data_IF_196103543402
#
_entry.id   IF_196103543402
#
_cell.length_a   1.000
_cell.length_b   1.000
_cell.length_c   1.000
_cell.angle_alpha   90.00
_cell.angle_beta   90.00
_cell.angle_gamma   90.00
#
_symmetry.space_group_name_H-M   'P 1'
#
loop_
_entity.id
_entity.type
_entity.pdbx_description
1 polymer ?
#
# COMPACT_ATOMS: atom_id res chain seq x y z
N UNK A 1 -79.05 -2.38 33.24
CA UNK A 1 -77.79 -1.91 32.18
C UNK A 1 -76.54 -2.29 32.29
N UNK A 2 -76.27 -3.42 31.68
CA UNK A 2 -74.82 -3.82 31.46
C UNK A 2 -74.56 -3.89 30.21
N UNK A 3 -74.10 -3.00 29.19
CA UNK A 3 -73.23 -3.25 27.66
C UNK A 3 -71.66 -4.76 27.77
N UNK A 4 -71.52 -5.61 27.02
CA UNK A 4 -70.39 -5.89 27.02
C UNK A 4 -69.60 -5.07 26.64
N UNK A 5 -68.52 -4.64 26.73
CA UNK A 5 -67.08 -4.57 26.26
C UNK A 5 -66.44 -5.38 24.89
N UNK A 6 -67.27 -4.82 24.06
CA UNK A 6 -65.99 -5.08 22.54
C UNK A 6 -64.65 -5.57 22.36
N UNK A 7 -64.21 -6.48 23.31
CA UNK A 7 -62.23 -6.54 23.24
C UNK A 7 -61.96 -6.78 21.84
N UNK A 8 -61.76 -5.74 20.73
CA UNK A 8 -61.33 -5.53 19.81
C UNK A 8 -60.21 -5.97 19.76
N UNK A 9 -59.94 -7.16 19.25
CA UNK A 9 -58.70 -7.91 18.78
C UNK A 9 -58.52 -7.61 17.62
N UNK A 10 -57.36 -6.23 17.46
CA UNK A 10 -56.93 -5.84 16.16
C UNK A 10 -56.07 -6.87 15.29
N UNK A 11 -56.32 -7.42 13.95
CA UNK A 11 -55.17 -8.34 13.48
C UNK A 11 -53.99 -7.16 13.23
N UNK A 12 -53.14 -7.65 13.89
CA UNK A 12 -51.75 -6.27 13.83
C UNK A 12 -50.77 -7.53 13.14
N UNK A 13 -51.03 -8.48 13.35
CA UNK A 13 -49.89 -9.32 13.72
C UNK A 13 -49.50 -9.98 11.89
N UNK A 14 -49.76 -10.00 10.85
CA UNK A 14 -49.50 -10.68 9.51
C UNK A 14 -48.93 -9.48 8.88
N UNK A 15 -49.70 -8.42 8.53
CA UNK A 15 -49.06 -7.42 7.91
C UNK A 15 -47.81 -6.59 8.09
N UNK A 16 -48.14 -6.11 9.36
CA UNK A 16 -46.65 -5.74 9.95
C UNK A 16 -45.55 -6.52 9.95
N UNK A 17 -45.75 -8.43 9.88
CA UNK A 17 -44.80 -9.11 9.67
C UNK A 17 -43.87 -8.85 8.35
N UNK A 18 -44.86 -9.05 7.24
CA UNK A 18 -44.49 -8.92 5.77
C UNK A 18 -44.05 -7.65 5.54
N UNK A 19 -44.30 -6.47 6.24
CA UNK A 19 -43.80 -5.12 5.98
C UNK A 19 -42.57 -5.34 6.55
N UNK A 20 -42.01 -5.73 7.79
CA UNK A 20 -40.74 -6.10 8.36
C UNK A 20 -39.85 -6.97 7.19
N UNK A 21 -40.11 -8.15 6.71
CA UNK A 21 -39.65 -8.51 6.00
C UNK A 21 -39.42 -7.95 4.62
N UNK A 22 -40.31 -7.58 4.33
CA UNK A 22 -40.03 -6.58 2.89
C UNK A 22 -38.86 -5.98 3.36
N UNK A 23 -38.84 -5.20 4.11
CA UNK A 23 -37.52 -3.59 4.29
C UNK A 23 -36.16 -4.77 4.74
N UNK A 24 -36.06 -5.61 5.24
CA UNK A 24 -35.22 -6.86 5.40
C UNK A 24 -34.56 -7.23 4.32
N UNK A 25 -35.30 -7.40 3.42
CA UNK A 25 -34.93 -7.72 2.00
C UNK A 25 -34.76 -6.40 1.35
N UNK A 26 -34.65 -5.65 1.54
CA UNK A 26 -34.26 -3.99 0.46
C UNK A 26 -33.00 -3.61 1.12
N UNK A 27 -32.91 -4.33 2.44
CA UNK A 27 -31.25 -3.70 3.38
C UNK A 27 -30.47 -4.50 2.76
N UNK A 28 -30.62 -6.21 2.73
CA UNK A 28 -29.80 -6.90 2.66
C UNK A 28 -29.35 -7.44 0.77
N UNK A 29 -29.99 -6.96 0.02
CA UNK A 29 -30.36 -6.71 -1.42
C UNK A 29 -29.30 -5.18 -1.75
N UNK A 30 -29.45 -4.03 -0.91
CA UNK A 30 -28.65 -3.21 -0.78
C UNK A 30 -27.31 -3.72 -0.52
N UNK A 31 -26.88 -3.86 0.71
CA UNK A 31 -25.73 -4.75 0.97
C UNK A 31 -24.93 -5.53 -0.33
N UNK A 32 -25.81 -6.88 -0.68
CA UNK A 32 -24.81 -7.62 -1.62
C UNK A 32 -24.59 -6.68 -3.03
N UNK A 33 -25.53 -5.76 -3.27
CA UNK A 33 -24.99 -4.95 -4.13
C UNK A 33 -23.71 -3.53 -4.28
N UNK A 34 -23.71 -2.93 -2.74
CA UNK A 34 -22.59 -2.90 -2.56
C UNK A 34 -21.17 -3.92 -2.42
N UNK A 35 -21.36 -4.61 -1.94
CA UNK A 35 -20.43 -6.14 -1.93
C UNK A 35 -20.02 -6.23 -3.56
N UNK A 36 -20.93 -6.38 -4.23
CA UNK A 36 -20.46 -6.84 -5.82
C UNK A 36 -19.86 -5.82 -5.79
N UNK A 37 -20.58 -4.15 -6.20
CA UNK A 37 -19.84 -3.48 -6.85
C UNK A 37 -18.09 -3.15 -5.99
N UNK A 38 -18.13 -3.17 -5.07
CA UNK A 38 -16.72 -3.52 -4.36
C UNK A 38 -15.86 -4.64 -5.40
N UNK A 39 -16.38 -5.57 -4.90
CA UNK A 39 -15.32 -6.67 -6.26
C UNK A 39 -15.16 -6.44 -7.36
N UNK A 40 -16.37 -5.62 -7.87
CA UNK A 40 -16.05 -5.13 -9.67
C UNK A 40 -14.85 -4.02 -9.64
N UNK A 41 -14.63 -3.59 -8.42
CA UNK A 41 -13.78 -2.07 -8.50
C UNK A 41 -12.11 -2.84 -7.98
N UNK A 42 -12.14 -3.73 -7.10
CA UNK A 42 -11.26 -5.06 -6.76
C UNK A 42 -10.67 -5.70 -7.64
N UNK A 43 -11.59 -5.80 -9.21
CA UNK A 43 -11.23 -6.13 -10.22
C UNK A 43 -10.31 -5.57 -11.08
N UNK A 44 -10.81 -4.46 -11.34
CA UNK A 44 -10.42 -3.36 -12.12
C UNK A 44 -8.80 -2.55 -11.80
N UNK A 45 -8.77 -2.75 -10.50
CA UNK A 45 -7.40 -2.15 -9.19
C UNK A 45 -6.38 -2.71 -8.92
N UNK A 46 -6.77 -4.58 -8.86
CA UNK A 46 -5.92 -4.95 -8.71
C UNK A 46 -5.39 -5.72 -9.91
N UNK A 47 -3.70 -5.29 -10.48
CA UNK A 47 -3.24 -5.51 -11.81
C UNK A 47 -3.40 -7.54 -12.18
N UNK A 48 -3.13 -8.10 -11.14
CA UNK A 48 -3.42 -9.68 -11.67
C UNK A 48 -4.50 -10.07 -11.72
N UNK A 49 -5.78 -9.10 -11.20
CA UNK A 49 -7.00 -9.79 -11.29
C UNK A 49 -7.40 -9.09 -12.57
N UNK A 50 -7.49 -8.02 -12.49
CA UNK A 50 -7.10 -7.07 -14.42
C UNK A 50 -7.09 -8.01 -15.09
N UNK A 51 -5.69 -8.53 -15.42
CA UNK A 51 -5.01 -9.22 -16.35
C UNK A 51 -6.16 -10.71 -16.59
N UNK A 52 -7.14 -10.76 -15.78
CA UNK A 52 -7.47 -12.22 -16.05
C UNK A 52 -9.27 -11.63 -15.90
N UNK A 53 -9.60 -10.32 -16.58
CA UNK A 53 -10.73 -9.81 -16.90
C UNK A 53 -11.09 -10.59 -18.52
N UNK A 54 -10.19 -10.77 -19.09
CA UNK A 54 -10.65 -11.31 -20.73
C UNK A 54 -10.85 -12.88 -20.80
N UNK A 55 -10.46 -13.66 -19.18
CA UNK A 55 -10.54 -15.06 -19.30
C UNK A 55 -12.23 -15.40 -18.46
N UNK A 56 -12.09 -16.28 -18.38
CA UNK A 56 -13.77 -17.35 -17.20
C UNK A 56 -13.22 -16.27 -16.22
N UNK A 57 -14.97 -16.30 -15.98
CA UNK A 57 -15.44 -15.47 -14.51
C UNK A 57 -14.72 -15.73 -13.66
N UNK A 58 -13.91 -14.55 -12.75
CA UNK A 58 -13.40 -15.21 -11.32
C UNK A 58 -14.25 -14.91 -10.15
N UNK A 59 -13.97 -16.52 -9.35
CA UNK A 59 -14.43 -16.56 -8.38
C UNK A 59 -14.56 -15.23 -7.09
N UNK A 60 -15.56 -15.03 -6.71
CA UNK A 60 -15.41 -13.90 -5.36
C UNK A 60 -14.11 -14.27 -4.38
N UNK A 61 -13.44 -15.78 -4.06
CA UNK A 61 -12.60 -15.98 -3.39
C UNK A 61 -11.22 -15.69 -3.78
N UNK A 62 -11.25 -15.91 -5.37
CA UNK A 62 -9.74 -15.02 -6.11
C UNK A 62 -9.69 -13.80 -6.09
N UNK A 63 -10.83 -13.05 -6.56
CA UNK A 63 -10.67 -11.61 -6.46
C UNK A 63 -10.04 -11.46 -5.10
N UNK A 64 -10.92 -11.68 -4.04
CA UNK A 64 -10.18 -11.33 -2.70
C UNK A 64 -8.71 -12.01 -2.61
N UNK A 65 -8.17 -13.04 -2.89
CA UNK A 65 -6.93 -13.66 -2.48
C UNK A 65 -6.46 -12.53 -3.43
N UNK A 66 -6.30 -12.26 -4.49
CA UNK A 66 -4.93 -11.52 -5.60
C UNK A 66 -5.22 -10.00 -4.98
N UNK A 67 -6.61 -9.57 -4.27
CA UNK A 67 -5.88 -8.04 -3.65
C UNK A 67 -5.75 -8.32 -2.19
N UNK A 68 -5.77 -9.40 -1.37
CA UNK A 68 -4.74 -9.55 -0.27
C UNK A 68 -3.16 -9.39 -0.36
N UNK A 69 -2.80 -10.63 -1.63
CA UNK A 69 -1.35 -11.12 -1.98
C UNK A 69 -0.79 -9.16 -2.68
N UNK A 70 -1.74 -8.11 -3.50
CA UNK A 70 -1.20 -7.32 -3.20
C UNK A 70 -1.45 -6.21 -2.51
N UNK A 71 -1.93 -6.37 -1.48
CA UNK A 71 -1.53 -5.03 -0.48
C UNK A 71 -0.27 -5.55 0.44
N UNK A 72 -0.06 -6.71 0.63
CA UNK A 72 1.07 -7.51 1.10
C UNK A 72 1.82 -6.70 0.27
N UNK A 73 1.90 -7.15 -1.29
CA UNK A 73 3.24 -6.80 -2.07
C UNK A 73 3.33 -5.12 -1.75
N UNK A 74 2.25 -3.98 -1.33
CA UNK A 74 2.38 -3.21 -1.36
C UNK A 74 2.81 -2.64 0.50
N UNK A 75 2.72 -3.52 0.93
CA UNK A 75 2.92 -2.79 2.21
C UNK A 75 4.70 -3.75 2.19
N UNK A 76 5.12 -4.57 1.77
CA UNK A 76 6.32 -5.01 1.71
C UNK A 76 7.12 -3.72 0.97
N UNK A 77 6.49 -3.30 -0.11
CA UNK A 77 7.16 -1.88 -1.00
C UNK A 77 6.85 -0.84 -0.48
N UNK A 78 6.45 -0.09 0.39
CA UNK A 78 5.61 1.02 0.88
C UNK A 78 6.47 0.55 2.25
N UNK A 79 6.65 -0.63 2.84
CA UNK A 79 7.72 -0.23 4.21
C UNK A 79 9.31 -0.44 3.24
N UNK A 80 9.44 0.00 2.29
CA UNK A 80 10.41 0.29 1.66
C UNK A 80 10.14 1.44 0.80
N UNK A 81 9.37 1.80 0.67
CA UNK A 81 8.40 2.79 -0.54
C UNK A 81 7.49 3.84 -0.71
N UNK A 82 7.17 4.06 0.79
CA UNK A 82 7.32 5.83 0.63
C UNK A 82 8.78 5.88 0.33
N UNK A 83 8.76 6.70 -0.47
CA UNK A 83 10.08 7.76 -0.85
C UNK A 83 10.80 7.83 0.22
N UNK A 84 11.23 7.24 1.10
CA UNK A 84 12.21 8.17 2.43
C UNK A 84 12.94 8.84 1.51
N UNK A 85 12.46 10.08 1.09
CA UNK A 85 12.97 11.19 0.47
C UNK A 85 14.54 11.46 0.92
N UNK A 86 14.32 11.11 2.56
CA UNK A 86 15.71 11.15 3.54
C UNK A 86 16.72 9.82 3.51
N UNK A 87 16.18 8.40 3.55
CA UNK A 87 17.27 7.61 2.98
C UNK A 87 17.68 8.04 1.56
N UNK A 88 16.80 8.23 0.30
CA UNK A 88 17.32 8.62 -0.51
C UNK A 88 18.11 9.64 -0.97
N UNK A 89 17.97 10.47 -0.17
CA UNK A 89 19.01 11.50 0.09
C UNK A 89 20.32 11.57 0.62
N UNK A 90 20.01 10.34 1.93
CA UNK A 90 21.40 10.28 2.71
C UNK A 90 22.29 8.91 1.45
N UNK A 91 21.40 8.08 0.88
CA UNK A 91 22.35 7.13 -0.27
C UNK A 91 22.89 8.29 -1.07
N UNK A 92 22.12 9.45 -2.26
CA UNK A 92 22.78 10.38 -2.73
C UNK A 92 23.78 11.42 -2.55
N UNK A 93 23.54 11.54 -1.21
CA UNK A 93 25.01 12.51 -0.26
C UNK A 93 26.43 11.49 -0.31
N UNK A 94 25.83 10.36 0.10
CA UNK A 94 27.03 9.57 0.82
C UNK A 94 27.78 9.04 -1.03
N UNK A 95 26.96 8.54 -2.12
CA UNK A 95 27.34 8.87 -3.40
C UNK A 95 28.34 9.58 -3.40
N UNK A 96 27.57 11.42 -3.65
CA UNK A 96 28.52 12.24 -4.23
C UNK A 96 29.56 12.85 -3.02
N UNK A 97 29.80 12.16 -1.99
CA UNK A 97 30.48 12.18 -1.20
C UNK A 97 32.12 11.62 -1.75
N UNK A 98 31.16 9.82 -2.01
CA UNK A 98 32.59 9.42 -2.49
C UNK A 98 33.02 9.55 -4.08
N UNK A 99 32.11 10.26 -4.95
CA UNK A 99 32.84 10.64 -6.11
C UNK A 99 33.76 11.71 -5.93
N UNK A 100 33.19 12.99 -4.98
CA UNK A 100 34.01 13.37 -4.36
C UNK A 100 35.91 13.25 -4.16
N UNK A 101 35.68 12.55 -3.50
CA UNK A 101 36.90 11.63 -3.06
C UNK A 101 37.80 10.93 -3.70
N UNK A 102 36.89 10.28 -4.93
CA UNK A 102 37.64 9.64 -5.98
C UNK A 102 38.30 10.68 -6.98
N UNK A 103 37.37 11.83 -7.20
CA UNK A 103 38.09 13.05 -7.55
C UNK A 103 39.76 14.05 -6.66
N UNK A 104 39.56 13.99 -5.69
CA UNK A 104 40.66 14.57 -4.40
C UNK A 104 41.98 13.33 -5.14
N UNK A 105 41.62 12.21 -4.89
CA UNK A 105 42.80 11.00 -5.08
C UNK A 105 43.13 11.23 -6.63
N UNK A 106 42.69 11.55 -7.43
CA UNK A 106 43.07 11.55 -8.76
C UNK A 106 43.72 12.78 -9.14
N UNK A 107 42.96 14.17 -8.42
CA UNK A 107 43.63 15.32 -8.45
C UNK A 107 45.19 15.63 -8.06
N UNK A 108 45.22 14.77 -6.51
CA UNK A 108 46.57 14.62 -5.92
C UNK A 108 47.55 13.78 -6.94
N UNK A 109 47.29 12.64 -7.15
CA UNK A 109 48.03 11.64 -8.28
C UNK A 109 48.62 12.23 -9.49
N UNK A 110 47.82 13.40 -9.57
CA UNK A 110 48.27 14.56 -10.98
C UNK A 110 49.76 15.45 -10.41
N UNK A 111 49.38 15.41 -9.01
CA UNK A 111 50.65 16.99 -8.58
C UNK A 111 51.43 16.16 -8.24
N UNK A 112 51.35 14.54 -7.69
CA UNK A 112 52.91 14.03 -6.83
C UNK A 112 53.39 12.73 -8.01
N UNK A 113 54.94 14.08 -8.26
CA UNK A 113 55.68 13.31 -9.68
C UNK A 113 56.82 12.53 -8.24
N UNK A 114 56.66 11.36 -8.56
CA UNK A 114 57.31 10.40 -7.59
C UNK A 114 57.85 9.86 -6.37
N UNK A 115 57.08 10.81 -5.26
CA UNK A 115 56.60 10.67 -4.30
C UNK A 115 55.78 11.23 -3.73
N UNK A 116 54.76 10.10 -2.93
CA UNK A 116 53.58 10.43 -2.45
C UNK A 116 53.68 11.39 -0.93
N UNK A 117 53.27 12.49 -1.14
CA UNK A 117 53.49 13.73 -0.19
C UNK A 117 52.03 12.32 0.77
N UNK A 118 53.07 12.33 2.01
CA UNK A 118 52.53 11.78 3.42
C UNK A 118 51.32 12.94 3.46
N UNK A 119 51.34 14.35 3.63
CA UNK A 119 49.70 15.09 3.80
C UNK A 119 48.64 14.44 3.03
N UNK A 120 49.25 14.38 1.93
CA UNK A 120 47.76 13.54 0.43
C UNK A 120 47.39 12.44 0.64
N UNK A 121 48.27 11.42 1.52
CA UNK A 121 47.83 9.77 2.30
C UNK A 121 47.15 10.29 3.31
N UNK A 122 47.38 11.14 4.24
CA UNK A 122 46.43 11.35 5.44
C UNK A 122 45.21 11.75 4.83
N UNK A 123 44.79 12.28 4.17
CA UNK A 123 43.77 13.80 3.82
C UNK A 123 43.08 12.45 3.17
N UNK A 124 43.40 11.34 2.02
CA UNK A 124 42.74 10.47 1.33
C UNK A 124 42.21 9.21 2.26
N UNK A 125 43.16 8.92 3.50
CA UNK A 125 42.70 8.01 4.40
C UNK A 125 41.52 8.83 5.30
N UNK A 126 41.75 9.99 5.53
CA UNK A 126 40.79 10.47 6.22
C UNK A 126 39.46 11.12 5.65
N UNK A 127 39.40 11.19 4.55
CA UNK A 127 37.85 11.22 3.72
C UNK A 127 37.65 9.91 3.17
N UNK A 128 38.16 8.98 3.45
CA UNK A 128 37.64 7.54 3.16
C UNK A 128 37.03 7.20 4.42
N UNK A 129 37.59 7.50 5.27
CA UNK A 129 37.16 6.52 6.62
C UNK A 129 35.71 7.74 6.79
N UNK A 130 35.47 9.28 6.54
CA UNK A 130 34.18 9.84 6.74
C UNK A 130 33.52 9.48 5.81
N UNK A 131 33.80 8.95 4.82
CA UNK A 131 32.66 8.12 3.75
C UNK A 131 32.19 7.00 4.09
N UNK A 132 32.71 6.16 5.14
CA UNK A 132 32.21 4.94 5.59
C UNK A 132 31.18 4.95 7.23
N UNK A 133 31.06 6.34 7.32
CA UNK A 133 30.40 6.91 8.63
C UNK A 133 29.35 7.59 7.86
N UNK A 134 29.22 7.84 6.66
CA UNK A 134 28.17 8.77 5.89
C UNK A 134 26.89 7.96 5.79
#
# INVERSE_FOLDING_TARGET
SVSPVTGSMSPSSTSQILARKKRRGIIEKRRRDRINHSLSELRRLVPSAFEKQGSSKLEKAEILQMTVDHLKLLHTVSSKGYFDARALAVDYRTLGFRECVGEVVRYLSCLDGESTDPVAARLVSHLSHCASEL
#
